data_IF_050412310544
#
_entry.id   IF_050412310544
#
_cell.length_a   1.000
_cell.length_b   1.000
_cell.length_c   1.000
_cell.angle_alpha   90.00
_cell.angle_beta   90.00
_cell.angle_gamma   90.00
#
_symmetry.space_group_name_H-M   'P 1'
#
loop_
_entity.id
_entity.type
_entity.pdbx_description
1 polymer ?
#
# COMPACT_ATOMS: atom_id res chain seq x y z
N UNK A 1 31.69 2.22 2.44
CA UNK A 1 30.26 1.78 2.50
C UNK A 1 29.08 1.19 1.78
N UNK A 2 28.92 0.24 1.01
CA UNK A 2 28.50 -0.19 -0.33
C UNK A 2 27.10 0.77 0.04
N UNK A 3 26.47 0.97 -1.81
CA UNK A 3 25.07 1.52 -1.96
C UNK A 3 24.26 0.33 -1.36
N UNK A 4 24.72 -0.52 -1.25
CA UNK A 4 23.07 -1.28 -0.92
C UNK A 4 22.90 -1.06 0.72
N UNK A 5 23.93 -1.14 1.71
CA UNK A 5 23.49 -1.22 2.60
C UNK A 5 23.20 0.47 3.32
N UNK A 6 23.11 1.58 2.52
CA UNK A 6 22.68 3.09 2.28
C UNK A 6 21.06 2.83 2.37
N UNK A 7 21.02 1.69 0.87
CA UNK A 7 19.35 1.87 0.50
C UNK A 7 18.61 1.05 1.39
N UNK A 8 19.25 -0.16 2.09
CA UNK A 8 18.81 -1.04 3.17
C UNK A 8 18.24 -0.04 4.71
N UNK A 9 19.55 0.72 4.79
CA UNK A 9 18.91 2.02 6.41
C UNK A 9 17.96 2.85 5.52
N UNK A 10 17.15 3.31 4.33
CA UNK A 10 16.93 4.26 4.04
C UNK A 10 15.38 3.46 4.27
N UNK A 11 15.17 2.45 3.45
CA UNK A 11 14.40 1.44 3.28
C UNK A 11 13.65 1.16 4.67
N UNK A 12 14.53 0.72 5.45
CA UNK A 12 14.07 0.46 6.95
C UNK A 12 13.16 1.91 7.55
N UNK A 13 13.87 2.99 7.06
CA UNK A 13 14.16 4.03 8.21
C UNK A 13 12.24 4.35 7.05
N UNK A 14 12.25 4.32 6.45
CA UNK A 14 10.70 4.78 5.79
C UNK A 14 9.73 3.89 5.99
N UNK A 15 9.98 2.39 6.06
CA UNK A 15 8.96 1.73 6.63
C UNK A 15 8.70 2.07 8.13
N UNK A 16 9.52 1.97 8.97
CA UNK A 16 9.66 2.14 10.60
C UNK A 16 8.62 3.50 10.31
N UNK A 17 8.78 4.90 9.92
CA UNK A 17 8.48 6.32 9.86
C UNK A 17 6.37 5.89 9.44
N UNK A 18 6.45 5.11 8.22
CA UNK A 18 5.31 5.30 7.75
C UNK A 18 4.75 4.05 8.77
N UNK A 19 5.44 3.07 9.55
CA UNK A 19 4.01 2.13 10.43
C UNK A 19 3.63 3.03 11.46
N UNK A 20 4.34 4.13 11.88
CA UNK A 20 3.83 4.96 13.14
C UNK A 20 3.30 5.91 12.43
N UNK A 21 3.68 6.57 11.54
CA UNK A 21 2.10 7.89 10.78
C UNK A 21 2.02 7.24 8.86
N UNK A 22 1.28 6.26 8.83
CA UNK A 22 0.97 6.00 7.42
C UNK A 22 0.21 7.16 6.48
N UNK A 23 -0.12 8.15 7.25
CA UNK A 23 -0.69 9.20 6.95
C UNK A 23 -2.04 8.96 6.26
N UNK A 24 -2.56 9.58 5.12
CA UNK A 24 -3.83 9.47 4.80
C UNK A 24 -5.08 9.09 5.50
N UNK A 25 -5.33 10.27 6.85
CA UNK A 25 -5.74 10.04 8.15
C UNK A 25 -7.14 11.03 8.09
N UNK A 26 -7.26 11.08 6.91
CA UNK A 26 -8.29 12.48 6.71
C UNK A 26 -9.86 11.85 6.65
N UNK A 27 -10.92 11.65 6.60
CA UNK A 27 -11.53 11.04 6.19
C UNK A 27 -12.27 11.79 5.56
N UNK A 28 -13.07 11.74 4.26
CA UNK A 28 -13.81 11.75 3.02
C UNK A 28 -14.97 11.94 3.30
N UNK A 29 -15.75 13.56 2.59
CA UNK A 29 -17.02 13.54 3.29
C UNK A 29 -17.58 13.06 2.60
N UNK A 30 -17.23 12.47 0.87
CA UNK A 30 -18.15 11.85 -0.33
C UNK A 30 -17.06 10.67 -0.64
N UNK A 31 -17.42 9.54 -0.54
CA UNK A 31 -16.63 8.69 -1.01
C UNK A 31 -16.78 8.09 -2.88
N UNK A 32 -16.37 8.26 -3.73
CA UNK A 32 -16.49 7.49 -4.79
C UNK A 32 -16.37 6.33 -5.38
N UNK A 33 -14.97 5.80 -4.50
CA UNK A 33 -14.86 4.22 -4.77
C UNK A 33 -13.97 3.64 -3.30
N UNK A 34 -14.74 2.58 -3.07
CA UNK A 34 -14.44 1.98 -1.82
C UNK A 34 -13.55 0.56 -2.23
N UNK A 35 -12.31 0.01 -1.58
CA UNK A 35 -11.58 -0.72 -1.93
C UNK A 35 -10.96 -1.41 -0.67
N UNK A 36 -11.74 -2.57 -0.15
CA UNK A 36 -11.36 -3.58 1.60
C UNK A 36 -10.54 -4.57 0.96
N UNK A 37 -9.60 -4.94 1.85
CA UNK A 37 -8.96 -6.30 1.92
C UNK A 37 -8.24 -7.15 3.05
N UNK A 38 -8.66 -8.58 3.73
CA UNK A 38 -8.27 -8.88 5.16
C UNK A 38 -7.32 -10.06 4.58
N UNK A 39 -5.97 -9.98 5.01
CA UNK A 39 -5.61 -10.72 5.57
C UNK A 39 -6.00 -12.36 6.53
N UNK A 40 -6.53 -12.97 6.34
CA UNK A 40 -6.85 -14.02 7.62
C UNK A 40 -6.15 -14.72 8.34
N UNK A 41 -5.14 -14.48 7.92
CA UNK A 41 -3.81 -15.39 8.27
C UNK A 41 -3.37 -14.49 9.63
N UNK A 42 -3.51 -13.25 9.44
CA UNK A 42 -2.58 -12.50 10.58
C UNK A 42 -3.37 -11.10 10.68
N UNK A 43 -4.45 -11.12 10.53
CA UNK A 43 -5.74 -9.98 11.20
C UNK A 43 -5.73 -8.67 10.34
N UNK A 44 -4.49 -8.81 9.30
CA UNK A 44 -4.55 -7.28 8.71
C UNK A 44 -5.54 -7.14 7.86
N UNK A 45 -5.62 -5.69 7.94
CA UNK A 45 -7.10 -5.55 7.45
C UNK A 45 -6.90 -3.71 6.66
N UNK A 46 -7.33 -3.93 5.38
CA UNK A 46 -6.86 -2.69 4.81
C UNK A 46 -8.31 -1.90 4.31
N UNK A 47 -8.43 -0.80 4.48
CA UNK A 47 -9.49 -0.29 3.43
C UNK A 47 -9.31 1.08 2.85
N UNK A 48 -9.28 1.22 1.99
CA UNK A 48 -9.07 2.28 0.55
C UNK A 48 -10.36 3.27 0.08
N UNK A 49 -10.52 4.09 0.71
CA UNK A 49 -11.74 5.22 0.46
C UNK A 49 -11.01 6.48 -0.90
N UNK A 50 -11.68 6.57 -1.83
CA UNK A 50 -11.04 7.39 -2.85
C UNK A 50 -11.95 7.77 -3.57
N UNK A 51 -11.59 9.71 -4.18
CA UNK A 51 -11.93 10.64 -4.66
C UNK A 51 -11.56 10.72 -5.94
N UNK A 52 -12.61 10.51 -6.51
CA UNK A 52 -11.87 10.31 -8.32
C UNK A 52 -12.54 11.65 -8.81
N UNK A 53 -11.58 12.20 -9.63
CA UNK A 53 -11.98 13.41 -10.44
C UNK A 53 -11.72 12.74 -12.30
N UNK A 54 -12.59 12.73 -13.22
CA UNK A 54 -11.90 12.25 -14.54
C UNK A 54 -11.04 11.06 -14.17
N UNK A 55 -11.74 9.72 -13.09
CA UNK A 55 -11.42 8.52 -13.11
C UNK A 55 -10.27 8.61 -12.02
N UNK A 56 -9.29 9.88 -12.30
CA UNK A 56 -7.89 10.03 -11.26
C UNK A 56 -8.35 10.20 -10.08
N UNK A 57 -7.26 9.64 -9.17
CA UNK A 57 -7.37 9.53 -8.17
C UNK A 57 -7.03 10.74 -7.04
N UNK A 58 -7.99 11.27 -6.94
CA UNK A 58 -7.64 12.60 -6.41
C UNK A 58 -7.20 12.89 -4.44
N UNK A 59 -8.12 12.33 -3.92
CA UNK A 59 -7.75 11.78 -2.33
C UNK A 59 -8.04 10.20 -2.02
N UNK A 60 -7.41 10.23 -1.21
CA UNK A 60 -7.06 9.08 -0.08
C UNK A 60 -7.37 8.83 1.29
N UNK A 61 -8.26 8.06 2.02
CA UNK A 61 -8.39 7.89 3.42
C UNK A 61 -8.31 6.24 3.60
N UNK A 62 -7.45 6.19 4.30
CA UNK A 62 -7.00 4.86 4.52
C UNK A 62 -7.61 4.41 5.57
N UNK A 63 -8.11 2.93 5.82
CA UNK A 63 -8.23 2.55 7.33
C UNK A 63 -7.37 1.42 7.49
N UNK A 64 -6.33 1.46 8.46
CA UNK A 64 -5.45 0.14 8.64
C UNK A 64 -5.63 -0.23 9.64
N UNK A 65 -5.44 -2.28 10.25
CA UNK A 65 -4.96 -2.21 11.26
C UNK A 65 -4.10 -3.55 10.67
N UNK A 66 -3.25 -3.89 11.63
CA UNK A 66 -2.31 -4.53 11.75
C UNK A 66 -1.05 -4.27 11.82
N UNK A 67 0.16 -5.15 11.15
CA UNK A 67 1.55 -5.05 11.71
C UNK A 67 1.85 -3.67 10.89
N UNK A 68 3.35 -3.67 11.61
CA UNK A 68 3.73 -1.97 11.35
C UNK A 68 4.40 -2.16 9.16
N UNK A 69 4.66 -3.61 9.14
CA UNK A 69 4.79 -3.66 7.86
C UNK A 69 3.39 -3.41 6.64
N UNK A 70 2.76 -4.02 7.01
CA UNK A 70 0.84 -3.45 6.57
C UNK A 70 1.15 -2.34 6.31
N UNK A 71 0.95 -1.94 7.51
CA UNK A 71 0.63 -0.15 7.35
C UNK A 71 2.05 0.51 6.97
N UNK A 72 2.78 0.58 6.37
CA UNK A 72 3.74 0.68 6.29
C UNK A 72 3.76 0.47 4.47
N UNK A 73 3.37 -0.67 3.89
CA UNK A 73 3.18 -0.63 2.74
C UNK A 73 1.86 0.16 2.20
N UNK A 74 0.74 0.20 2.83
CA UNK A 74 -0.35 0.41 2.56
C UNK A 74 -0.19 2.27 2.22
N UNK A 75 0.37 2.75 3.06
CA UNK A 75 0.71 4.00 3.02
C UNK A 75 1.80 4.23 2.13
N UNK A 76 2.63 3.25 1.82
CA UNK A 76 3.61 3.95 0.45
C UNK A 76 2.82 3.42 -0.98
N UNK A 77 1.83 2.07 -1.00
CA UNK A 77 0.99 2.21 -2.35
C UNK A 77 0.06 3.59 -2.49
N UNK A 78 -0.37 4.09 -1.04
CA UNK A 78 -1.50 5.15 -1.60
C UNK A 78 -0.55 6.47 -1.57
N UNK A 79 0.81 6.57 -1.75
CA UNK A 79 1.37 7.84 -1.98
C UNK A 79 1.98 7.34 -3.58
N UNK A 80 2.05 5.96 -4.13
CA UNK A 80 2.44 5.79 -5.35
C UNK A 80 0.71 6.11 -6.62
N UNK A 81 0.31 5.70 -5.49
CA UNK A 81 -1.23 5.68 -6.75
C UNK A 81 -2.32 6.83 -6.14
N UNK A 82 -1.80 7.81 -5.73
CA UNK A 82 -2.33 8.91 -5.88
C UNK A 82 -1.92 9.89 -7.16
N UNK A 83 -3.20 10.71 -7.74
CA UNK A 83 -2.98 10.97 -9.17
C UNK A 83 -2.99 10.15 -10.12
N UNK A 84 -3.28 9.21 -9.81
CA UNK A 84 -3.12 7.88 -11.06
C UNK A 84 -4.80 7.21 -11.09
N UNK A 85 -4.57 7.16 -12.57
CA UNK A 85 -5.92 6.88 -13.14
C UNK A 85 -6.16 5.58 -12.43
N UNK A 86 -7.30 5.29 -12.14
CA UNK A 86 -8.22 4.20 -11.72
C UNK A 86 -8.06 2.83 -12.12
N UNK A 87 -8.03 3.21 -13.78
CA UNK A 87 -7.28 1.96 -14.85
C UNK A 87 -6.54 1.47 -14.58
N UNK A 88 -5.26 2.18 -14.13
CA UNK A 88 -3.90 1.75 -13.98
C UNK A 88 -3.72 1.13 -12.60
N UNK A 89 -4.56 1.13 -11.93
CA UNK A 89 -4.12 0.67 -10.33
C UNK A 89 -3.36 -1.40 -10.39
N UNK A 90 -4.43 -1.55 -11.37
CA UNK A 90 -4.05 -2.91 -11.53
C UNK A 90 -2.57 -3.03 -11.62
N UNK A 91 -1.88 -2.10 -12.90
CA UNK A 91 -0.63 -2.37 -13.21
C UNK A 91 0.29 -1.74 -12.24
N UNK A 92 0.08 -0.78 -11.51
CA UNK A 92 0.80 -0.26 -10.66
C UNK A 92 1.35 -1.12 -9.51
N UNK A 93 -0.34 -1.81 -8.83
CA UNK A 93 0.02 -2.86 -8.16
C UNK A 93 0.68 -3.85 -8.34
N UNK A 94 0.72 -4.73 -9.68
CA UNK A 94 1.89 -5.79 -9.57
C UNK A 94 3.04 -5.34 -10.02
N UNK A 95 3.62 -4.16 -10.13
CA UNK A 95 4.66 -3.25 -10.04
C UNK A 95 4.94 -3.73 -8.47
N UNK A 96 4.50 -3.02 -8.05
CA UNK A 96 4.77 -3.04 -6.48
C UNK A 96 5.25 -4.28 -5.82
N UNK A 97 3.78 -5.11 -6.03
CA UNK A 97 4.07 -6.74 -5.81
C UNK A 97 5.78 -6.82 -5.99
N UNK A 98 6.02 -6.53 -7.42
CA UNK A 98 7.45 -7.54 -7.94
C UNK A 98 8.51 -6.52 -7.00
N UNK A 99 8.14 -5.42 -6.78
CA UNK A 99 9.60 -4.77 -6.26
C UNK A 99 9.74 -5.22 -5.06
N UNK A 100 8.72 -5.76 -4.13
CA UNK A 100 8.97 -6.32 -2.99
C UNK A 100 9.32 -8.34 -3.24
N UNK A 101 9.18 -8.63 -3.92
CA UNK A 101 9.40 -9.61 -4.11
C UNK A 101 11.10 -9.74 -4.32
N UNK A 102 11.10 -8.71 -5.19
CA UNK A 102 13.12 -8.83 -5.77
C UNK A 102 13.52 -8.47 -4.22
N UNK A 103 12.64 -7.68 -3.52
CA UNK A 103 13.25 -7.43 -1.88
C UNK A 103 13.59 -8.27 -1.15
N UNK A 104 12.38 -9.69 -1.23
CA UNK A 104 12.58 -10.23 -0.45
C UNK A 104 12.13 -11.60 -1.17
N UNK A 105 13.37 -11.96 -1.65
CA UNK A 105 13.09 -13.18 -2.60
C UNK A 105 12.33 -14.78 -1.97
N UNK A 106 12.05 -15.10 -0.70
CA UNK A 106 11.24 -15.81 -0.19
C UNK A 106 9.98 -16.04 0.26
N UNK A 107 9.53 -14.48 -1.11
CA UNK A 107 8.40 -13.49 -0.34
C UNK A 107 6.91 -14.29 -0.86
N UNK A 108 6.59 -15.27 -1.55
CA UNK A 108 5.69 -16.03 -2.31
C UNK A 108 4.39 -15.98 -1.31
N UNK A 109 4.43 -15.98 -0.77
CA UNK A 109 3.43 -15.80 0.62
C UNK A 109 2.76 -14.74 0.71
N UNK A 110 3.51 -13.81 0.76
CA UNK A 110 3.19 -11.85 1.01
C UNK A 110 2.79 -11.65 -0.58
N UNK A 111 4.06 -12.12 -1.56
CA UNK A 111 2.82 -11.73 -2.73
C UNK A 111 1.54 -12.13 -2.68
N UNK A 112 0.55 -13.68 -2.75
CA UNK A 112 -0.40 -13.92 -2.67
C UNK A 112 -1.06 -13.06 -1.54
N UNK A 113 -0.95 -12.51 -0.52
CA UNK A 113 -1.41 -12.12 0.03
C UNK A 113 -2.11 -10.52 -0.56
N UNK A 114 -0.97 -9.83 -1.27
CA UNK A 114 -1.01 -8.79 -1.63
C UNK A 114 -2.08 -8.69 -2.85
N UNK A 115 -1.58 -10.11 -3.50
CA UNK A 115 -2.86 -10.02 -4.31
C UNK A 115 -4.34 -10.14 -3.98
N UNK A 116 -4.43 -10.95 -3.36
CA UNK A 116 -5.79 -11.33 -2.12
C UNK A 116 -6.41 -9.97 -1.89
N UNK A 117 -5.50 -9.18 -1.23
CA UNK A 117 -5.83 -7.69 -0.79
C UNK A 117 -6.41 -6.63 -2.08
N UNK A 118 -5.48 -6.82 -2.95
CA UNK A 118 -5.78 -6.16 -4.63
C UNK A 118 -6.96 -6.24 -4.93
N UNK A 119 -7.60 -7.37 -5.12
CA UNK A 119 -8.88 -8.03 -5.99
C UNK A 119 -9.69 -7.56 -5.07
N UNK A 120 -9.65 -6.95 -3.95
CA UNK A 120 -11.11 -6.93 -3.21
C UNK A 120 -11.59 -5.53 -3.38
#
# INVERSE_FOLDING_TARGET
>A
MSKKNNLDFVYKEEILERSINPGFSSELSKVDKFISGLNPFCGDEVKFHFNLNQNNITNIFLELEGCAIHKASSSLLAEIILNENINSIPEICDEFISFFNTKNNSNQKFKNQQSILLKQ
#
